data_IF_311635506309
#
_entry.id   IF_311635506309
#
_cell.length_a   1.000
_cell.length_b   1.000
_cell.length_c   1.000
_cell.angle_alpha   90.00
_cell.angle_beta   90.00
_cell.angle_gamma   90.00
#
_symmetry.space_group_name_H-M   'P 1'
#
loop_
_entity.id
_entity.type
_entity.pdbx_description
1 polymer ?
#
# COMPACT_ATOMS: atom_id res chain seq x y z
N UNK A 1 -3.60 -2.63 -12.11
CA UNK A 1 -4.63 -3.03 -11.14
C UNK A 1 -5.34 -1.99 -11.43
N UNK A 2 -6.61 -2.35 -11.21
CA UNK A 2 -8.00 -1.47 -10.87
C UNK A 2 -8.39 -0.72 -10.01
N UNK A 3 -8.96 0.55 -10.00
CA UNK A 3 -8.51 1.47 -8.63
C UNK A 3 -9.25 0.37 -7.35
N UNK A 4 -10.36 0.14 -7.61
CA UNK A 4 -11.37 -0.84 -6.44
C UNK A 4 -10.13 -1.80 -5.52
N UNK A 5 -9.33 -2.24 -6.46
CA UNK A 5 -8.34 -3.44 -5.91
C UNK A 5 -7.40 -2.53 -4.92
N UNK A 6 -6.77 -1.21 -5.16
CA UNK A 6 -5.28 -0.57 -4.64
C UNK A 6 -6.13 0.08 -3.56
N UNK A 7 -7.23 0.57 -3.79
CA UNK A 7 -7.63 0.64 -2.18
C UNK A 7 -7.90 -0.12 -1.16
N UNK A 8 -8.42 -1.33 -1.77
CA UNK A 8 -8.63 -2.26 -0.67
C UNK A 8 -8.05 -2.69 0.09
N UNK A 9 -6.75 -2.53 -0.98
CA UNK A 9 -5.36 -3.48 -0.44
C UNK A 9 -4.39 -1.88 0.49
N UNK A 10 -4.82 -0.62 0.29
CA UNK A 10 -3.82 0.21 0.50
C UNK A 10 -5.19 0.58 2.20
N UNK A 11 -6.04 0.02 2.28
CA UNK A 11 -6.96 -0.26 3.49
C UNK A 11 -6.45 -1.64 4.18
N UNK A 12 -6.39 -2.10 3.93
CA UNK A 12 -5.45 -3.33 4.95
C UNK A 12 -4.29 -3.14 5.17
N UNK A 13 -3.41 -2.47 4.62
CA UNK A 13 -2.45 -1.97 5.00
C UNK A 13 -2.31 -0.86 5.91
N UNK A 14 -2.68 -0.43 5.65
CA UNK A 14 -3.28 0.86 7.17
C UNK A 14 -3.41 0.71 8.13
N UNK A 15 -4.29 -1.07 8.05
CA UNK A 15 -4.65 -1.47 9.55
C UNK A 15 -3.01 -2.13 9.86
N UNK A 16 -2.56 -2.94 8.96
CA UNK A 16 -1.39 -3.90 9.47
C UNK A 16 -0.52 -3.05 10.11
N UNK A 17 0.04 -1.70 9.51
CA UNK A 17 0.79 -0.60 9.81
C UNK A 17 0.18 -0.11 11.19
N UNK A 18 -0.94 0.02 11.64
CA UNK A 18 -1.31 0.74 13.00
C UNK A 18 -1.15 -0.29 13.82
N UNK A 19 -1.56 -1.37 13.45
CA UNK A 19 -1.87 -2.80 14.68
C UNK A 19 -0.37 -3.06 15.33
N UNK A 20 0.34 -3.01 14.17
CA UNK A 20 2.12 -3.31 14.39
C UNK A 20 2.69 -2.42 15.16
N UNK A 21 2.07 -1.00 14.69
CA UNK A 21 2.89 0.41 15.87
C UNK A 21 2.05 0.22 16.84
N UNK A 22 1.12 0.18 17.20
CA UNK A 22 0.39 -0.36 18.33
C UNK A 22 0.99 -0.94 19.43
N UNK A 23 1.54 -2.27 18.96
CA UNK A 23 2.08 -3.50 19.82
C UNK A 23 3.67 -2.57 20.38
N UNK A 24 4.33 -1.72 20.07
CA UNK A 24 5.48 -1.03 20.12
C UNK A 24 5.61 0.06 20.54
N UNK A 25 4.68 0.75 20.68
CA UNK A 25 4.61 2.35 20.95
C UNK A 25 3.49 2.38 21.82
N UNK A 26 3.90 2.38 23.36
CA UNK A 26 2.98 2.77 24.22
C UNK A 26 2.46 4.06 24.35
N UNK A 27 2.20 4.93 23.71
CA UNK A 27 1.69 5.93 23.55
C UNK A 27 0.87 6.60 22.40
N UNK A 28 0.69 5.25 21.82
CA UNK A 28 -0.47 5.04 20.37
C UNK A 28 -1.93 4.81 20.55
N UNK A 29 -1.94 5.99 19.86
CA UNK A 29 -3.76 6.27 19.99
C UNK A 29 -4.28 5.81 18.64
N UNK A 30 -4.85 4.29 19.02
CA UNK A 30 -5.03 4.26 17.45
C UNK A 30 -7.12 5.08 16.95
N UNK A 31 -7.07 5.87 17.95
CA UNK A 31 -8.60 6.13 18.18
C UNK A 31 -8.64 7.66 17.10
N UNK A 32 -6.88 8.25 16.67
CA UNK A 32 -6.97 9.10 16.30
C UNK A 32 -7.24 9.41 14.82
N UNK A 33 -8.60 9.65 14.06
CA UNK A 33 -8.37 9.87 12.62
C UNK A 33 -7.61 10.89 12.08
N UNK A 34 -6.73 11.51 12.44
CA UNK A 34 -5.52 11.88 11.94
C UNK A 34 -4.41 11.37 11.63
N UNK A 35 -3.98 10.27 11.90
CA UNK A 35 -3.31 8.97 12.12
C UNK A 35 -3.45 8.33 11.04
N UNK A 36 -4.84 7.98 10.76
CA UNK A 36 -5.47 6.75 10.10
C UNK A 36 -5.50 7.41 8.46
N UNK A 37 -5.42 8.94 8.56
CA UNK A 37 -5.73 9.27 7.13
C UNK A 37 -4.29 9.11 6.44
N UNK A 38 -3.62 10.23 7.43
CA UNK A 38 -1.78 9.88 7.08
C UNK A 38 -1.46 8.39 6.36
N UNK A 39 -1.92 7.34 7.36
CA UNK A 39 -0.89 5.58 7.16
C UNK A 39 -1.64 5.68 5.76
N UNK A 40 -3.21 6.15 5.26
CA UNK A 40 -4.19 5.67 4.44
C UNK A 40 -3.02 6.00 3.18
N UNK A 41 -3.03 7.47 3.08
CA UNK A 41 -2.54 8.38 1.60
C UNK A 41 -1.12 8.06 1.55
N UNK A 42 -0.47 7.57 2.88
CA UNK A 42 0.94 6.57 2.48
C UNK A 42 0.58 5.21 1.56
N UNK A 43 0.29 4.21 2.04
CA UNK A 43 -0.47 3.15 1.81
C UNK A 43 -0.75 2.99 0.62
N UNK A 44 -1.73 3.96 0.14
CA UNK A 44 -1.81 4.13 -1.42
C UNK A 44 -1.14 4.55 -2.21
N UNK A 45 -0.24 5.45 -1.79
CA UNK A 45 1.16 5.64 -2.69
C UNK A 45 1.89 4.47 -2.87
N UNK A 46 2.51 3.84 -1.93
CA UNK A 46 2.63 2.59 -2.15
C UNK A 46 2.32 1.39 -2.75
N UNK A 47 1.53 1.02 -2.45
CA UNK A 47 0.52 0.48 -3.49
C UNK A 47 0.41 0.70 -5.05
N UNK A 48 -0.08 2.03 -5.12
CA UNK A 48 0.43 2.30 -6.09
C UNK A 48 1.37 1.98 -7.03
N UNK A 49 2.74 2.56 -6.63
CA UNK A 49 3.96 2.70 -6.80
C UNK A 49 4.27 1.54 -7.15
N UNK A 50 4.19 0.09 -6.48
CA UNK A 50 4.39 -1.09 -6.55
C UNK A 50 3.45 -1.79 -7.95
N UNK A 51 2.11 -1.12 -8.24
CA UNK A 51 1.59 -1.91 -9.05
C UNK A 51 1.71 -1.25 -10.56
N UNK A 52 2.44 0.05 -10.62
CA UNK A 52 3.10 0.72 -11.78
C UNK A 52 4.28 -0.33 -12.30
N UNK A 53 5.47 -0.63 -11.11
CA UNK A 53 6.34 -1.55 -11.27
C UNK A 53 6.16 -2.63 -11.40
N UNK A 54 4.94 -3.60 -11.39
CA UNK A 54 4.53 -5.07 -11.33
C UNK A 54 4.05 -4.39 -12.71
N UNK A 55 3.75 -3.42 -13.38
CA UNK A 55 3.13 -3.50 -15.17
C UNK A 55 4.53 -3.43 -16.09
N UNK A 56 5.49 -2.68 -15.63
CA UNK A 56 6.48 -2.28 -16.56
C UNK A 56 7.46 -3.57 -16.09
N UNK A 57 7.54 -4.09 -15.12
CA UNK A 57 8.42 -5.79 -15.35
C UNK A 57 7.49 -6.54 -15.96
N UNK A 58 5.93 -6.93 -16.50
CA UNK A 58 5.44 -7.65 -17.49
C UNK A 58 5.39 -7.27 -18.77
N UNK A 59 5.93 -5.55 -18.75
CA UNK A 59 6.15 -5.05 -20.20
C UNK A 59 7.65 -5.80 -20.72
N UNK A 60 8.36 -5.40 -19.91
CA UNK A 60 9.77 -5.68 -20.21
C UNK A 60 9.83 -7.16 -20.11
N UNK A 61 9.59 -8.77 -19.65
CA UNK A 61 9.28 -10.02 -19.69
C UNK A 61 8.82 -10.42 -20.86
N UNK A 62 7.89 -9.45 -21.65
CA UNK A 62 6.87 -9.53 -22.76
C UNK A 62 7.86 -9.21 -23.95
N UNK A 63 8.65 -8.06 -23.86
CA UNK A 63 9.76 -8.26 -24.36
C UNK A 63 10.66 -8.95 -25.17
N UNK A 64 11.20 -9.33 -23.98
CA UNK A 64 12.29 -10.46 -23.81
C UNK A 64 11.70 -12.17 -24.28
N UNK A 65 10.54 -12.02 -24.50
CA UNK A 65 10.11 -13.53 -25.24
C UNK A 65 9.66 -13.44 -26.69
N UNK A 66 10.21 -12.19 -27.21
CA UNK A 66 9.66 -12.07 -28.73
C UNK A 66 10.85 -11.68 -29.04
N UNK A 67 12.17 -11.57 -29.25
CA UNK A 67 13.12 -11.39 -29.48
C UNK A 67 14.10 -12.62 -29.54
#
# INVERSE_FOLDING_TARGET
>A
MKPEIIEALALELTKAIINERSKHESSFDITDPALWVVIYDESLKNISQEAVELEEIKKSNKSTIFD
#
